data_IF_525633520517
#
_entry.id   IF_525633520517
#
_cell.length_a   1.000
_cell.length_b   1.000
_cell.length_c   1.000
_cell.angle_alpha   90.00
_cell.angle_beta   90.00
_cell.angle_gamma   90.00
#
_symmetry.space_group_name_H-M   'P 1'
#
loop_
_entity.id
_entity.type
_entity.pdbx_description
1 polymer ?
#
# COMPACT_ATOMS: atom_id res chain seq x y z
N UNK A 1 -11.85 7.78 13.45
CA UNK A 1 -10.74 7.84 14.54
C UNK A 1 -9.54 7.01 13.74
N UNK A 2 -8.99 7.51 13.81
CA UNK A 2 -7.20 6.68 13.98
C UNK A 2 -6.53 6.57 14.69
N UNK A 3 -5.53 5.42 14.16
CA UNK A 3 -4.89 4.58 14.93
C UNK A 3 -3.70 4.45 14.63
N UNK A 4 -2.24 5.05 15.29
CA UNK A 4 -1.12 5.26 14.47
C UNK A 4 -0.60 4.09 15.14
N UNK A 5 0.48 3.03 14.32
CA UNK A 5 0.67 1.92 14.65
C UNK A 5 2.44 1.74 15.26
N UNK A 6 3.06 1.12 15.74
CA UNK A 6 4.54 1.31 16.13
C UNK A 6 4.34 -0.25 16.84
N UNK A 7 5.74 -0.65 17.39
CA UNK A 7 6.63 -1.58 17.99
C UNK A 7 5.64 -2.68 17.87
N UNK A 8 5.16 -3.68 18.47
CA UNK A 8 4.56 -5.34 18.49
C UNK A 8 3.35 -5.05 17.63
N UNK A 9 2.66 -3.71 17.25
CA UNK A 9 1.37 -3.06 16.56
C UNK A 9 1.61 -3.75 14.87
N UNK A 10 2.53 -3.42 14.71
CA UNK A 10 3.71 -2.93 13.58
C UNK A 10 3.72 -4.70 13.12
N UNK A 11 4.60 -5.62 13.99
CA UNK A 11 4.15 -6.75 13.51
C UNK A 11 2.98 -7.34 13.24
N UNK A 12 2.13 -7.59 14.26
CA UNK A 12 1.22 -8.23 13.57
C UNK A 12 0.26 -7.29 12.63
N UNK A 13 0.35 -6.13 12.21
CA UNK A 13 -0.21 -5.38 11.19
C UNK A 13 0.77 -6.48 9.82
N UNK A 14 2.01 -6.52 9.59
CA UNK A 14 2.84 -7.27 8.79
C UNK A 14 1.85 -8.58 8.28
N UNK A 15 1.59 -9.49 9.51
CA UNK A 15 1.07 -10.89 9.27
C UNK A 15 -0.59 -10.71 9.00
N UNK A 16 -1.17 -9.91 9.23
CA UNK A 16 -2.21 -9.53 8.83
C UNK A 16 -2.01 -9.10 7.43
N UNK A 17 -1.68 -8.19 6.73
CA UNK A 17 -1.46 -7.90 4.84
C UNK A 17 -0.66 -9.16 4.81
N UNK A 18 0.32 -10.07 5.13
CA UNK A 18 0.38 -11.51 4.21
C UNK A 18 -0.82 -12.28 4.04
N UNK A 19 -1.08 -12.22 4.79
CA UNK A 19 -2.68 -13.09 4.86
C UNK A 19 -3.64 -12.41 3.73
N UNK A 20 -3.66 -11.53 3.48
CA UNK A 20 -4.13 -10.64 2.06
C UNK A 20 -3.22 -10.63 0.97
N UNK A 21 -2.24 -11.09 0.50
CA UNK A 21 -1.46 -11.18 -0.95
C UNK A 21 -2.26 -12.29 -1.74
N UNK A 22 -2.77 -11.54 -3.07
CA UNK A 22 -1.60 -10.49 -3.45
C UNK A 22 -2.06 -9.09 -3.58
N UNK A 23 -3.35 -8.95 -3.06
CA UNK A 23 -4.33 -7.75 -3.46
C UNK A 23 -2.87 -6.39 -2.27
N UNK A 24 -2.61 -6.87 -1.01
CA UNK A 24 -1.81 -5.58 0.01
C UNK A 24 -0.62 -6.59 -0.28
N UNK A 25 0.06 -6.62 -1.37
CA UNK A 25 1.74 -6.81 -1.78
C UNK A 25 2.31 -5.72 -1.37
N UNK A 26 2.22 -4.34 -1.95
CA UNK A 26 2.60 -2.86 -1.77
C UNK A 26 3.06 -2.32 -0.65
N UNK A 27 1.85 -2.82 0.09
CA UNK A 27 1.40 -2.33 1.77
C UNK A 27 2.21 -2.94 2.40
N UNK A 28 2.25 -4.50 2.32
CA UNK A 28 3.20 -5.81 2.95
C UNK A 28 4.30 -5.75 2.75
N UNK A 29 4.86 -5.23 1.93
CA UNK A 29 6.15 -5.17 1.35
C UNK A 29 6.92 -3.79 1.90
N UNK A 30 6.33 -3.04 2.14
CA UNK A 30 6.58 -1.84 3.11
C UNK A 30 6.80 -1.67 4.37
N UNK A 31 5.69 -2.04 4.67
CA UNK A 31 5.83 -2.63 6.32
C UNK A 31 7.22 -3.32 6.81
N UNK A 32 7.37 -4.59 5.83
CA UNK A 32 8.21 -5.59 6.38
C UNK A 32 9.53 -4.69 6.20
N UNK A 33 9.90 -3.81 5.60
CA UNK A 33 10.88 -3.06 5.41
C UNK A 33 10.99 -1.88 6.50
N UNK A 34 10.09 -1.16 7.31
CA UNK A 34 9.89 -0.78 8.17
C UNK A 34 10.01 -1.75 9.54
N UNK A 35 9.80 -2.69 9.69
CA UNK A 35 10.08 -3.83 10.85
C UNK A 35 11.49 -4.07 10.66
N UNK A 36 12.25 -3.99 9.77
CA UNK A 36 13.79 -3.63 10.06
C UNK A 36 14.70 -2.60 9.93
N UNK A 37 13.75 -1.43 10.47
CA UNK A 37 14.66 -0.21 10.92
C UNK A 37 13.90 1.17 10.17
N UNK A 38 12.84 0.72 9.19
CA UNK A 38 12.47 2.18 8.69
C UNK A 38 13.32 2.93 8.03
N UNK A 39 13.31 2.76 7.30
CA UNK A 39 15.08 3.80 6.54
C UNK A 39 14.25 5.53 6.48
N UNK A 40 13.06 5.08 5.49
CA UNK A 40 12.40 6.17 4.94
C UNK A 40 11.50 6.83 6.21
N UNK A 41 12.22 6.84 7.12
CA UNK A 41 11.18 7.58 8.15
C UNK A 41 9.27 7.45 8.27
N UNK A 42 9.02 5.90 7.68
CA UNK A 42 7.20 6.28 7.18
C UNK A 42 6.83 5.87 8.38
N UNK A 43 4.95 6.04 8.59
CA UNK A 43 4.19 5.79 10.03
C UNK A 43 2.99 4.99 9.16
N UNK A 44 2.53 4.20 10.01
CA UNK A 44 1.39 3.24 9.56
C UNK A 44 -0.07 4.04 10.39
N UNK A 45 -0.67 3.83 9.45
CA UNK A 45 -2.24 4.40 10.18
C UNK A 45 -3.16 3.99 9.84
N UNK A 46 -4.28 3.20 10.67
CA UNK A 46 -4.84 2.43 10.49
C UNK A 46 -6.43 2.77 10.94
N UNK A 47 -7.60 2.79 10.43
CA UNK A 47 -8.94 3.18 10.79
C UNK A 47 -9.32 2.64 11.87
N UNK A 48 -9.01 1.15 12.47
CA UNK A 48 -9.28 0.63 13.15
C UNK A 48 -8.20 -0.24 13.87
N UNK A 49 -7.98 -0.90 15.13
CA UNK A 49 -7.14 -1.79 15.32
C UNK A 49 -7.55 -2.86 16.80
N UNK A 50 -7.26 -4.11 16.55
CA UNK A 50 -6.72 -4.83 15.81
C UNK A 50 -7.25 -4.62 14.66
N UNK A 51 -8.76 -4.70 14.05
CA UNK A 51 -9.54 -5.40 13.18
C UNK A 51 -9.57 -3.89 11.87
N UNK A 52 -8.21 -3.09 11.69
CA UNK A 52 -8.16 -2.38 10.62
C UNK A 52 -9.03 -2.92 9.08
N UNK A 53 -9.86 -1.87 8.60
CA UNK A 53 -10.24 -1.93 7.12
C UNK A 53 -9.47 -1.64 6.13
N UNK A 54 -8.71 -0.17 6.58
CA UNK A 54 -7.76 0.39 5.51
C UNK A 54 -6.90 0.82 6.41
N UNK A 55 -5.64 0.11 5.68
CA UNK A 55 -3.63 0.59 6.12
C UNK A 55 -3.70 1.79 5.14
N UNK A 56 -2.91 3.27 5.90
CA UNK A 56 -2.22 4.11 4.89
C UNK A 56 -0.72 4.24 5.77
N UNK A 57 0.22 4.15 4.26
CA UNK A 57 1.69 3.91 4.93
C UNK A 57 1.49 5.95 4.16
N UNK A 58 2.53 6.43 5.35
CA UNK A 58 2.49 7.63 4.45
C UNK A 58 3.99 8.33 5.21
N UNK A 59 5.18 9.25 4.85
CA UNK A 59 5.86 9.55 5.41
C UNK A 59 5.18 10.55 6.45
N UNK A 60 6.38 10.73 7.81
CA UNK A 60 6.35 11.58 8.87
C UNK A 60 5.60 13.13 8.35
N UNK A 61 5.42 14.08 8.57
CA UNK A 61 5.31 15.54 8.83
C UNK A 61 6.50 16.52 8.89
N UNK A 62 7.55 15.95 9.30
CA UNK A 62 9.13 16.50 8.73
C UNK A 62 9.27 16.03 8.03
N UNK A 63 9.25 15.01 7.14
CA UNK A 63 10.02 14.68 5.84
C UNK A 63 8.94 15.28 4.36
N UNK A 64 7.42 15.76 4.80
CA UNK A 64 6.64 16.20 3.95
C UNK A 64 7.19 18.19 4.07
N UNK A 65 8.01 18.16 3.82
CA UNK A 65 8.80 19.87 3.65
C UNK A 65 8.06 20.73 2.21
N UNK A 66 8.22 19.85 1.20
CA UNK A 66 7.86 20.09 0.09
C UNK A 66 6.83 19.78 -0.69
N UNK A 67 6.41 21.16 -0.71
CA UNK A 67 4.31 20.32 -1.30
C UNK A 67 3.80 19.97 -2.65
N UNK A 68 5.65 20.61 -3.50
CA UNK A 68 5.35 20.33 -5.02
C UNK A 68 6.32 18.89 -4.92
N UNK A 69 7.15 18.45 -4.46
CA UNK A 69 7.58 17.01 -4.24
C UNK A 69 6.75 15.85 -4.36
N UNK A 70 5.90 15.12 -4.95
CA UNK A 70 5.48 14.10 -5.41
C UNK A 70 6.38 12.51 -4.94
N UNK A 71 7.26 12.83 -4.77
CA UNK A 71 8.49 11.53 -4.66
C UNK A 71 8.56 11.26 -3.14
N UNK A 72 9.15 12.34 -2.57
CA UNK A 72 8.86 12.13 -0.74
C UNK A 72 7.33 11.89 -0.23
N UNK A 73 6.03 12.54 -0.67
CA UNK A 73 4.59 12.53 -0.66
C UNK A 73 3.73 11.32 -1.52
N UNK A 74 4.81 9.86 -0.98
CA UNK A 74 4.43 9.33 -1.24
C UNK A 74 3.50 8.17 -0.26
N UNK A 75 2.17 7.74 -0.64
CA UNK A 75 1.24 7.01 0.13
C UNK A 75 0.80 5.40 -0.50
N UNK A 76 1.19 4.48 0.40
CA UNK A 76 0.65 3.45 0.16
C UNK A 76 -0.33 3.38 0.79
N UNK A 77 -1.13 2.46 0.12
CA UNK A 77 -2.95 2.20 0.65
C UNK A 77 -3.27 0.38 0.32
N UNK A 78 -3.98 0.08 1.41
CA UNK A 78 -4.69 -0.98 1.25
C UNK A 78 -5.80 -1.03 2.08
N UNK A 79 -6.91 -1.71 1.46
CA UNK A 79 -8.25 -1.74 2.10
C UNK A 79 -8.99 -2.80 1.69
N UNK A 80 -9.35 -3.58 2.75
CA UNK A 80 -10.06 -4.57 2.85
C UNK A 80 -11.85 -4.29 2.25
N UNK A 81 -12.09 -2.64 2.07
CA UNK A 81 -13.17 -2.87 1.85
C UNK A 81 -12.88 -1.02 0.98
N UNK A 82 -12.77 -1.15 -0.67
CA UNK A 82 -12.99 -0.15 -1.06
C UNK A 82 -14.13 1.58 -1.28
N UNK A 83 -15.19 0.73 -0.70
CA UNK A 83 -16.29 1.55 -0.94
C UNK A 83 -16.54 2.70 0.41
N UNK A 84 -15.64 1.92 1.63
CA UNK A 84 -15.83 2.52 3.23
C UNK A 84 -14.85 3.11 3.58
N UNK A 85 -13.92 2.90 2.52
CA UNK A 85 -12.11 3.56 2.78
C UNK A 85 -12.32 5.49 2.48
N UNK A 86 -12.97 5.66 1.51
CA UNK A 86 -13.29 7.03 1.55
C UNK A 86 -13.36 8.22 2.73
N UNK A 87 -14.20 7.68 3.38
CA UNK A 87 -14.48 8.98 4.75
C UNK A 87 -12.70 8.47 5.42
N UNK A 88 -11.99 7.69 5.55
CA UNK A 88 -11.01 7.57 6.33
C UNK A 88 -9.55 8.25 5.20
N UNK A 89 -10.06 8.23 4.54
CA UNK A 89 -8.69 8.60 3.27
C UNK A 89 -9.12 10.66 2.96
N UNK A 90 -10.14 10.98 3.29
CA UNK A 90 -10.65 12.09 3.62
C UNK A 90 -10.11 13.18 4.72
N UNK A 91 -9.71 12.31 5.95
CA UNK A 91 -9.45 12.80 6.93
C UNK A 91 -7.88 13.45 6.17
N UNK A 92 -7.60 14.83 6.69
CA UNK A 92 -6.58 15.68 6.58
C UNK A 92 -5.13 15.02 7.64
N UNK A 93 -5.85 14.14 8.60
CA UNK A 93 -4.43 13.72 9.50
C UNK A 93 -3.39 12.31 8.55
N UNK A 94 -4.23 12.00 7.55
CA UNK A 94 -4.55 10.52 6.95
C UNK A 94 -3.93 11.29 5.80
N UNK A 95 -4.46 11.67 4.71
CA UNK A 95 -3.96 12.45 3.61
C UNK A 95 -3.46 13.55 3.36
N UNK A 96 -2.61 14.59 3.23
CA UNK A 96 -2.08 15.88 2.73
C UNK A 96 -3.10 16.21 1.23
N UNK A 97 -4.39 16.49 1.27
CA UNK A 97 -4.51 16.78 -0.13
C UNK A 97 -4.12 17.87 -0.78
N UNK A 98 -3.57 18.61 0.03
CA UNK A 98 -3.37 19.97 -0.21
C UNK A 98 -1.54 20.16 -1.21
N UNK A 99 -1.00 19.02 -0.90
CA UNK A 99 0.25 18.65 -1.71
C UNK A 99 0.40 17.93 -2.83
N UNK A 100 1.00 18.14 -3.82
CA UNK A 100 1.27 17.23 -5.10
C UNK A 100 1.93 15.71 -4.30
N UNK A 101 1.17 14.69 -4.85
CA UNK A 101 1.33 13.19 -3.49
C UNK A 101 1.30 12.42 -4.66
N UNK A 102 1.89 10.95 -4.68
CA UNK A 102 1.57 10.04 -5.14
C UNK A 102 0.76 8.92 -4.46
N UNK A 103 -0.31 8.53 -4.75
CA UNK A 103 -0.59 7.30 -4.11
C UNK A 103 -0.46 5.76 -4.65
N UNK A 104 0.05 4.82 -3.61
CA UNK A 104 0.24 3.54 -4.63
C UNK A 104 -0.70 2.44 -4.01
N UNK A 105 -1.73 1.97 -4.60
CA UNK A 105 -3.18 1.11 -3.85
C UNK A 105 -3.45 0.14 -5.25
N UNK A 106 -3.86 -0.54 -4.64
CA UNK A 106 -4.82 -1.88 -5.93
C UNK A 106 -6.25 -1.27 -5.44
N UNK A 107 -7.25 -1.70 -6.56
CA UNK A 107 -8.74 -1.24 -6.51
C UNK A 107 -9.31 0.00 -6.07
N UNK A 108 -8.57 1.12 -5.48
CA UNK A 108 -9.50 2.60 -5.32
C UNK A 108 -9.68 3.43 -5.99
N UNK A 109 -9.67 3.25 -6.74
CA UNK A 109 -9.65 4.49 -7.98
C UNK A 109 -11.26 5.49 -7.95
N UNK A 110 -11.97 4.76 -7.82
CA UNK A 110 -13.17 5.46 -7.60
C UNK A 110 -13.36 6.46 -6.68
N UNK A 111 -12.24 6.02 -5.11
CA UNK A 111 -12.69 6.51 -3.98
C UNK A 111 -11.71 7.40 -4.10
N UNK A 112 -10.64 7.48 -4.61
CA UNK A 112 -9.18 8.45 -5.00
C UNK A 112 -9.73 9.48 -5.99
N UNK A 113 -9.92 9.35 -6.91
CA UNK A 113 -11.58 9.80 -7.98
C UNK A 113 -11.84 11.26 -7.66
N UNK A 114 -12.93 10.88 -6.35
CA UNK A 114 -13.90 11.73 -5.55
C UNK A 114 -13.16 11.78 -4.60
N UNK A 115 -12.08 11.56 -3.62
CA UNK A 115 -11.14 12.65 -3.09
C UNK A 115 -10.73 13.88 -3.76
N UNK A 116 -10.07 13.15 -4.94
CA UNK A 116 -9.24 14.37 -5.66
C UNK A 116 -10.37 15.25 -6.32
N UNK A 117 -11.25 15.40 -6.53
CA UNK A 117 -12.40 16.20 -7.03
C UNK A 117 -12.99 17.37 -5.67
N UNK A 118 -13.55 16.14 -4.81
CA UNK A 118 -13.44 17.37 -3.67
C UNK A 118 -12.43 17.90 -2.65
N UNK A 119 -11.09 17.82 -3.23
CA UNK A 119 -10.48 18.48 -2.64
C UNK A 119 -9.57 19.31 -4.09
N UNK A 120 -10.53 19.69 -5.00
CA UNK A 120 -10.59 20.51 -6.22
C UNK A 120 -8.47 19.83 -7.28
N UNK A 121 -8.32 18.36 -6.87
CA UNK A 121 -6.99 17.91 -7.67
C UNK A 121 -7.42 17.57 -8.75
N UNK A 122 -6.65 17.14 -9.50
CA UNK A 122 -6.76 16.54 -10.72
C UNK A 122 -6.07 15.09 -11.03
N UNK A 123 -6.73 14.52 -10.79
CA UNK A 123 -5.88 12.98 -10.75
C UNK A 123 -5.56 12.47 -12.48
N UNK A 124 -4.06 11.68 -11.95
CA UNK A 124 -3.65 11.02 -13.01
C UNK A 124 -3.47 9.01 -13.10
N UNK A 125 -3.55 8.48 -13.55
CA UNK A 125 -3.46 6.97 -13.40
C UNK A 125 -2.69 6.37 -13.76
N UNK A 126 -1.98 5.79 -13.73
CA UNK A 126 -0.57 5.32 -14.27
C UNK A 126 -0.90 3.49 -13.91
N UNK A 127 -0.68 2.71 -14.77
CA UNK A 127 -0.87 1.79 -14.59
C UNK A 127 0.23 0.76 -14.29
N UNK A 128 0.55 -0.26 -13.52
CA UNK A 128 2.43 -0.66 -12.94
C UNK A 128 1.98 -2.01 -12.71
N UNK A 129 2.76 -3.02 -12.85
CA UNK A 129 2.93 -4.24 -12.79
C UNK A 129 4.14 -4.21 -11.45
N UNK A 130 3.94 -5.41 -11.17
CA UNK A 130 4.36 -5.65 -9.95
C UNK A 130 5.12 -7.01 -10.11
N UNK A 131 6.21 -7.41 -10.32
CA UNK A 131 6.58 -8.62 -10.57
C UNK A 131 7.22 -9.02 -9.22
N UNK A 132 7.20 -10.46 -9.03
CA UNK A 132 7.51 -11.42 -7.87
C UNK A 132 8.86 -12.29 -8.28
N UNK A 133 9.65 -12.99 -7.83
CA UNK A 133 10.46 -13.95 -8.17
C UNK A 133 9.98 -15.41 -8.05
N UNK A 134 9.38 -16.28 -8.74
CA UNK A 134 8.63 -17.26 -8.82
C UNK A 134 8.88 -17.83 -7.30
N UNK A 135 10.09 -17.97 -6.13
CA UNK A 135 10.66 -18.38 -5.72
C UNK A 135 10.07 -17.97 -4.25
N UNK A 136 10.13 -16.66 -4.76
CA UNK A 136 8.92 -15.76 -3.39
C UNK A 136 8.27 -15.65 -3.66
N UNK A 137 7.23 -15.99 -4.52
CA UNK A 137 5.69 -15.89 -4.23
C UNK A 137 5.66 -17.44 -3.87
N UNK A 138 6.09 -18.45 -4.39
CA UNK A 138 6.12 -19.98 -3.86
C UNK A 138 5.85 -19.65 -1.71
N UNK A 139 6.95 -19.33 -1.40
CA UNK A 139 6.84 -18.75 -0.31
C UNK A 139 5.93 -17.81 0.39
N UNK A 140 5.51 -16.77 -0.06
CA UNK A 140 4.91 -15.55 0.46
C UNK A 140 3.28 -16.26 0.16
N UNK A 141 2.98 -16.47 -0.93
CA UNK A 141 1.33 -16.96 -1.57
C UNK A 141 1.54 -18.31 -2.31
N UNK A 142 1.52 -19.14 -1.15
CA UNK A 142 1.09 -20.84 -1.78
C UNK A 142 0.67 -21.03 -2.54
N UNK A 143 -0.88 -20.85 -2.58
CA UNK A 143 -2.43 -20.84 -2.97
C UNK A 143 -1.98 -20.10 -4.67
N UNK A 144 -1.02 -18.89 -5.03
CA UNK A 144 -1.61 -18.34 -6.44
C UNK A 144 -0.37 -19.58 -7.64
N UNK A 145 -0.02 -20.99 -6.58
CA UNK A 145 0.71 -22.06 -7.38
C UNK A 145 -0.19 -23.07 -7.48
N UNK A 146 -1.03 -23.07 -7.01
CA UNK A 146 -2.12 -24.22 -7.27
C UNK A 146 -3.01 -24.36 -8.11
N UNK A 147 -3.40 -23.04 -9.02
CA UNK A 147 -3.43 -23.00 -10.18
C UNK A 147 -2.38 -23.70 -11.29
N UNK A 148 -3.03 -24.93 -11.89
CA UNK A 148 -2.56 -25.81 -13.33
C UNK A 148 -1.61 -25.15 -14.21
N UNK A 149 -1.41 -23.69 -14.01
CA UNK A 149 -1.09 -22.54 -15.58
C UNK A 149 0.31 -22.00 -15.08
N UNK A 150 0.98 -22.35 -14.17
CA UNK A 150 2.71 -22.24 -14.41
C UNK A 150 3.46 -22.68 -15.84
N UNK A 151 3.90 -21.39 -16.67
CA UNK A 151 4.28 -21.96 -18.11
C UNK A 151 5.76 -22.84 -17.15
N UNK A 152 6.42 -23.90 -17.75
CA UNK A 152 6.99 -24.62 -17.31
C UNK A 152 8.51 -23.84 -17.61
N UNK A 153 9.29 -23.29 -16.35
CA UNK A 153 10.35 -22.61 -16.36
C UNK A 153 11.58 -22.78 -17.20
N UNK A 154 11.39 -24.02 -17.56
CA UNK A 154 12.28 -24.74 -18.80
C UNK A 154 12.62 -23.86 -20.19
N UNK A 155 10.97 -23.27 -20.46
CA UNK A 155 10.45 -22.85 -21.36
C UNK A 155 11.09 -21.27 -21.42
N UNK A 156 10.83 -20.54 -20.38
CA UNK A 156 11.39 -19.18 -20.57
C UNK A 156 13.15 -18.99 -20.57
N UNK A 157 13.55 -20.20 -20.39
CA UNK A 157 15.07 -19.68 -20.25
C UNK A 157 15.67 -19.61 -21.74
N UNK A 158 14.91 -20.13 -22.69
CA UNK A 158 15.23 -20.56 -24.11
C UNK A 158 14.73 -19.68 -25.05
N UNK A 159 14.50 -18.54 -24.57
CA UNK A 159 13.84 -17.21 -25.39
C UNK A 159 14.72 -16.08 -25.05
N UNK A 160 15.83 -15.81 -24.69
CA UNK A 160 16.40 -14.81 -24.87
C UNK A 160 17.76 -14.83 -24.82
#
# INVERSE_FOLDING_TARGET
>A
TMFLLQGAKMQMLEEALRKSLPASIKVYGTVFHMNQGNPFNLKAVVDKWPDFETVVIRPQEQEMTDDLDHYTNTYHIYSKNPKKCQKFLGLPEVINWKQRLQISQSSLDTAIENLGAINSGKVKHTQNFLYMSLKTAKELIPSILDAKNLPNSDKMMKSM
#
